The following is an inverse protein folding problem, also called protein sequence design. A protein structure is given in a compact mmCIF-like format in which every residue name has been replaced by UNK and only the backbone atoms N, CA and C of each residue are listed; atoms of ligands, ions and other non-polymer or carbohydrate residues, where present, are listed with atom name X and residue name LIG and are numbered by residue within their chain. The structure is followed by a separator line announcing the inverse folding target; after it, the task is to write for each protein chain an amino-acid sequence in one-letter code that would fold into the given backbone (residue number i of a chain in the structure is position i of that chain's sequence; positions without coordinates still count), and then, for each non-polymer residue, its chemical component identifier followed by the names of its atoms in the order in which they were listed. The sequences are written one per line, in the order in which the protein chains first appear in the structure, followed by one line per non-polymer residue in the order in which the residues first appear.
data_IF_962327896712
#
_entry.id   IF_962327896712
#
_cell.length_a   1.000
_cell.length_b   1.000
_cell.length_c   1.000
_cell.angle_alpha   90.00
_cell.angle_beta   90.00
_cell.angle_gamma   90.00
#
_symmetry.space_group_name_H-M   'P 1'
#
loop_
_entity.id
_entity.type
_entity.pdbx_description
1 polymer ?
#
# COMPACT_ATOMS: atom_id res chain seq x y z
N UNK A 1 1.32 -11.35 14.69
CA UNK A 1 1.50 -10.07 14.21
C UNK A 1 1.16 -9.20 13.76
N UNK A 2 0.33 -8.92 13.63
CA UNK A 2 -0.62 -7.54 12.62
C UNK A 2 0.74 -6.94 11.39
N UNK A 3 0.62 -7.11 10.72
CA UNK A 3 1.47 -6.18 9.87
C UNK A 3 0.89 -4.95 9.35
N UNK A 4 1.67 -3.82 9.81
CA UNK A 4 1.49 -2.55 9.42
C UNK A 4 1.93 -1.44 8.31
N UNK A 5 1.29 -0.85 7.24
CA UNK A 5 1.85 -0.27 6.72
C UNK A 5 1.66 1.20 6.60
N UNK A 6 2.33 1.98 6.35
CA UNK A 6 2.25 3.58 5.60
C UNK A 6 1.65 3.65 3.96
N UNK A 7 0.56 3.92 3.72
CA UNK A 7 -0.06 4.00 2.41
C UNK A 7 -0.04 5.14 2.02
N UNK A 8 0.42 5.79 0.99
CA UNK A 8 0.25 6.54 0.33
C UNK A 8 -0.18 7.24 -0.76
N UNK A 9 -0.93 7.80 -0.80
CA UNK A 9 -2.13 7.74 -2.41
C UNK A 9 -2.13 9.71 -2.50
N UNK A 10 -1.28 10.35 -3.65
CA UNK A 10 -1.50 11.47 -3.65
C UNK A 10 -1.49 11.80 -5.27
N UNK A 11 -0.98 12.86 -5.88
CA UNK A 11 -1.65 13.17 -7.51
C UNK A 11 -2.86 13.24 -8.26
N UNK A 12 -2.98 12.03 -8.80
CA UNK A 12 -4.16 11.02 -9.68
C UNK A 12 -5.80 10.77 -8.60
N UNK A 13 -4.47 10.88 -7.24
CA UNK A 13 -6.35 10.38 -6.56
C UNK A 13 -7.37 11.14 -6.12
N UNK A 14 -8.44 11.24 -6.44
CA UNK A 14 -9.75 12.46 -5.93
C UNK A 14 -9.28 12.29 -4.18
N UNK A 15 -8.76 11.50 -3.65
CA UNK A 15 -8.67 11.98 -1.89
C UNK A 15 -7.13 11.27 -1.75
N UNK A 16 -6.31 12.69 -1.89
CA UNK A 16 -4.59 12.39 -1.61
C UNK A 16 -4.59 12.09 0.19
N UNK A 17 -4.14 11.02 0.60
CA UNK A 17 -3.84 10.86 2.10
C UNK A 17 -2.56 10.03 2.36
N UNK A 18 -2.45 10.12 3.22
CA UNK A 18 -1.51 9.17 4.21
C UNK A 18 -2.16 8.34 5.26
N UNK A 19 -2.13 7.11 5.49
CA UNK A 19 -3.07 6.70 6.21
C UNK A 19 -2.35 4.94 6.97
N UNK A 20 -2.39 5.03 8.00
CA UNK A 20 -1.18 3.65 8.65
C UNK A 20 -2.90 2.82 8.63
N UNK A 21 -2.42 1.77 7.74
CA UNK A 21 -3.31 0.42 7.50
C UNK A 21 -2.64 -1.19 7.52
N UNK A 22 -3.69 -2.35 8.06
CA UNK A 22 -3.01 -3.12 7.81
C UNK A 22 -3.49 -3.92 6.78
N UNK A 23 -2.79 -4.79 6.58
CA UNK A 23 -2.52 -5.87 5.41
C UNK A 23 -4.01 -6.06 4.51
N UNK A 24 -4.98 -6.68 5.47
CA UNK A 24 -6.23 -6.71 4.70
C UNK A 24 -7.00 -5.34 4.27
N UNK A 25 -6.12 -4.44 4.51
CA UNK A 25 -6.35 -3.54 3.40
C UNK A 25 -6.50 -3.50 2.22
N UNK A 26 -5.32 -4.03 2.12
CA UNK A 26 -5.02 -4.47 0.51
C UNK A 26 -5.82 -5.61 -0.15
N UNK A 27 -7.15 -5.52 -0.56
CA UNK A 27 -7.96 -5.92 -1.21
C UNK A 27 -8.00 -5.42 -2.57
N UNK A 28 -9.46 -6.88 -2.81
CA UNK A 28 -10.14 -6.36 -4.44
C UNK A 28 -11.06 -5.73 -3.79
N UNK A 29 -11.52 -5.47 -2.95
CA UNK A 29 -13.23 -4.24 -3.06
C UNK A 29 -12.45 -3.08 -2.37
N UNK A 30 -11.39 -2.55 -2.10
CA UNK A 30 -9.95 -1.66 -2.02
C UNK A 30 -9.57 -1.69 -3.64
N UNK A 31 -9.65 -2.08 -4.83
CA UNK A 31 -9.24 -1.90 -6.06
C UNK A 31 -7.91 -2.40 -6.07
N UNK A 32 -7.00 -2.96 -5.06
CA UNK A 32 -5.79 -3.79 -5.34
C UNK A 32 -6.10 -4.97 -6.36
N UNK A 33 -5.38 -5.28 -7.50
CA UNK A 33 -5.16 -6.22 -8.01
C UNK A 33 -4.24 -7.37 -7.64
N UNK A 34 -4.33 -8.59 -7.62
CA UNK A 34 -3.30 -9.65 -7.28
C UNK A 34 -1.77 -9.17 -7.37
N UNK A 35 -1.32 -8.81 -8.23
CA UNK A 35 -0.22 -8.50 -8.55
C UNK A 35 0.04 -7.52 -7.35
N UNK A 36 -0.30 -6.25 -6.87
CA UNK A 36 -0.59 -5.14 -6.28
C UNK A 36 -0.03 -5.88 -4.61
N UNK A 37 -1.42 -6.44 -4.05
CA UNK A 37 -1.22 -7.18 -3.09
C UNK A 37 -0.50 -8.48 -2.68
N UNK A 38 0.42 -9.08 -4.14
CA UNK A 38 1.56 -10.14 -4.06
C UNK A 38 2.97 -9.26 -3.66
N UNK A 39 3.23 -8.39 -4.03
CA UNK A 39 3.84 -7.20 -4.03
C UNK A 39 4.15 -6.63 -2.60
N UNK A 40 3.39 -6.24 -2.14
CA UNK A 40 2.78 -5.48 -1.02
C UNK A 40 2.95 -6.24 -0.39
N UNK A 41 3.20 -7.92 0.23
CA UNK A 41 3.09 -8.75 0.91
C UNK A 41 4.34 -8.89 0.91
N UNK A 42 4.95 -9.25 0.10
CA UNK A 42 6.65 -9.26 -0.29
C UNK A 42 7.64 -8.55 0.12
N UNK A 43 6.82 -7.26 0.80
CA UNK A 43 7.59 -5.75 1.52
C UNK A 43 8.37 -6.46 2.94
N UNK A 44 9.74 -6.46 2.74
CA UNK A 44 10.32 -6.69 4.39
C UNK A 44 10.38 -5.04 5.02
N UNK A 45 10.82 -5.26 6.57
CA UNK A 45 10.71 -4.14 7.48
C UNK A 45 11.10 -2.71 6.70
N UNK A 46 10.87 -1.58 6.56
CA UNK A 46 10.88 -0.47 6.06
C UNK A 46 11.08 -0.72 4.57
N UNK A 47 10.85 -1.65 3.84
CA UNK A 47 10.54 -1.53 2.44
C UNK A 47 9.23 -0.80 2.00
N UNK A 48 9.58 0.07 0.95
CA UNK A 48 8.46 0.07 -0.10
C UNK A 48 8.45 0.15 -1.33
N UNK A 49 6.99 -0.31 -1.50
CA UNK A 49 6.52 -0.34 -3.45
C UNK A 49 6.36 1.01 -4.05
N UNK A 50 6.83 1.19 -5.10
CA UNK A 50 5.73 2.33 -5.66
C UNK A 50 4.59 1.53 -6.81
N UNK A 51 3.71 2.41 -6.73
CA UNK A 51 2.32 1.90 -7.44
C UNK A 51 1.77 2.86 -8.14
N UNK A 52 1.08 2.74 -9.31
CA UNK A 52 0.53 3.92 -9.86
C UNK A 52 1.19 5.06 -10.58
N UNK A 53 1.94 4.91 -11.78
CA UNK A 53 3.21 5.83 -12.01
C UNK A 53 4.18 6.37 -10.83
N UNK A 54 3.57 6.22 -9.53
CA UNK A 54 4.32 7.31 -8.46
C UNK A 54 3.79 7.80 -7.27
N UNK A 55 2.26 7.48 -8.17
CA UNK A 55 1.30 8.25 -7.10
C UNK A 55 0.70 7.21 -5.85
N UNK A 56 0.91 6.07 -5.63
CA UNK A 56 0.79 5.20 -4.82
C UNK A 56 1.85 4.73 -4.06
N UNK A 57 2.42 4.65 -2.76
CA UNK A 57 3.72 4.62 -1.75
C UNK A 57 3.01 3.29 -1.10
N UNK A 58 3.83 2.39 -0.92
CA UNK A 58 3.14 1.61 0.07
C UNK A 58 4.18 1.24 1.30
N UNK A 59 4.71 1.19 2.36
CA UNK A 59 5.79 1.10 2.86
C UNK A 59 5.42 0.53 4.08
N UNK A 60 6.21 -0.87 4.16
CA UNK A 60 6.23 -1.72 5.60
C UNK A 60 6.49 -1.40 6.88
N UNK A 61 6.15 -0.85 7.89
CA UNK A 61 6.29 -0.53 9.16
C UNK A 61 6.58 -1.55 10.46
N UNK A 62 5.58 -2.97 10.11
CA UNK A 62 6.01 -4.03 11.26
C UNK A 62 5.58 -5.32 10.53
#
# INVERSE_FOLDING_TARGET
MERKFEAVWKGSYVRPATEIVDLDFFDVDNNYDKDDIRRIRALTMNQSVVMDGGDHIVKRLE
#
